data_IF_430014974155
#
_entry.id   IF_430014974155
#
_cell.length_a   1.000
_cell.length_b   1.000
_cell.length_c   1.000
_cell.angle_alpha   90.00
_cell.angle_beta   90.00
_cell.angle_gamma   90.00
#
_symmetry.space_group_name_H-M   'P 1'
#
loop_
_entity.id
_entity.type
_entity.pdbx_description
1 polymer ?
#
# COMPACT_ATOMS: atom_id res chain seq x y z
N UNK A 1 10.75 30.57 -4.23
CA UNK A 1 10.30 29.98 -2.93
C UNK A 1 10.37 28.08 -2.61
N UNK A 2 10.76 27.77 -1.46
CA UNK A 2 10.85 25.92 -1.62
C UNK A 2 9.48 25.49 -1.39
N UNK A 3 9.30 24.80 -2.08
CA UNK A 3 7.94 23.77 -2.08
C UNK A 3 7.61 23.49 -0.26
N UNK A 4 6.43 24.25 0.28
CA UNK A 4 5.38 23.44 1.21
C UNK A 4 5.43 22.24 1.55
N UNK A 5 5.30 21.11 2.12
CA UNK A 5 5.63 19.65 2.29
C UNK A 5 4.67 19.14 3.54
N UNK A 6 3.75 18.96 3.20
CA UNK A 6 3.06 18.29 4.05
C UNK A 6 2.95 16.55 4.52
N UNK A 7 3.04 16.00 5.47
CA UNK A 7 3.19 14.70 5.58
C UNK A 7 2.06 14.29 6.46
N UNK A 8 1.13 13.53 6.53
CA UNK A 8 0.53 12.60 7.41
C UNK A 8 0.28 11.20 7.19
N UNK A 9 -0.10 10.75 8.55
CA UNK A 9 -0.71 9.39 8.24
C UNK A 9 -1.94 8.89 8.94
N UNK A 10 -2.54 8.04 8.49
CA UNK A 10 -3.74 7.28 8.76
C UNK A 10 -3.45 6.19 9.51
N UNK A 11 -4.35 5.16 8.85
CA UNK A 11 -4.20 3.79 9.69
C UNK A 11 -3.16 3.30 8.91
N UNK A 12 -2.28 3.57 9.69
CA UNK A 12 -0.39 3.22 9.13
C UNK A 12 0.55 2.47 9.69
N UNK A 13 1.46 1.84 9.29
CA UNK A 13 2.61 1.08 10.07
C UNK A 13 3.95 2.30 9.94
N UNK A 14 3.70 3.17 9.45
CA UNK A 14 4.84 4.32 9.23
C UNK A 14 6.42 4.03 8.13
N UNK A 15 6.10 2.97 7.53
CA UNK A 15 7.06 2.53 6.31
C UNK A 15 6.80 3.03 5.08
N UNK A 16 6.01 4.25 4.81
CA UNK A 16 5.98 4.99 3.95
C UNK A 16 6.66 6.01 4.75
N UNK A 17 6.72 6.54 5.89
CA UNK A 17 7.62 7.97 6.10
C UNK A 17 9.04 7.15 6.61
N UNK A 18 9.38 6.06 6.67
CA UNK A 18 10.51 5.80 7.10
C UNK A 18 11.02 5.72 5.40
N UNK A 19 10.15 5.41 4.35
CA UNK A 19 10.63 5.12 2.77
C UNK A 19 10.75 6.48 2.67
N UNK A 20 10.36 7.77 3.00
CA UNK A 20 10.54 8.97 2.66
C UNK A 20 12.15 9.38 3.50
N UNK A 21 12.24 8.82 4.63
CA UNK A 21 13.72 9.23 5.28
C UNK A 21 14.69 8.37 4.77
N UNK A 22 14.67 6.89 4.07
CA UNK A 22 15.28 6.44 2.93
C UNK A 22 16.26 7.02 2.21
N UNK A 23 15.50 8.47 1.33
CA UNK A 23 16.12 9.17 0.69
C UNK A 23 17.66 8.77 1.27
N UNK A 24 18.04 8.99 2.18
CA UNK A 24 19.57 9.50 2.38
C UNK A 24 19.83 10.74 2.27
N UNK A 25 21.14 11.18 1.42
CA UNK A 25 21.28 12.63 1.27
C UNK A 25 20.67 13.07 0.32
N UNK A 26 19.78 12.41 -0.46
CA UNK A 26 18.62 12.91 -1.50
C UNK A 26 17.56 14.21 -0.86
N UNK A 27 17.45 13.10 0.39
CA UNK A 27 16.73 14.13 1.66
C UNK A 27 17.26 15.04 1.77
N UNK A 28 18.23 15.50 2.50
CA UNK A 28 19.25 16.56 2.61
C UNK A 28 19.25 17.21 1.49
N UNK A 29 19.57 17.01 0.41
CA UNK A 29 19.55 18.48 -0.79
C UNK A 29 17.89 18.30 -1.42
N UNK A 30 17.06 17.71 -1.03
CA UNK A 30 16.11 18.19 -1.09
C UNK A 30 15.42 19.04 -0.30
N UNK A 31 15.70 18.86 1.08
CA UNK A 31 15.29 20.19 2.50
C UNK A 31 16.25 21.08 2.20
N UNK A 32 17.43 21.13 1.71
CA UNK A 32 18.38 22.86 1.46
C UNK A 32 17.55 23.60 0.44
N UNK A 33 17.59 22.60 -0.80
CA UNK A 33 16.86 23.44 -1.73
C UNK A 33 15.76 23.98 -2.65
N UNK A 34 15.27 22.69 -2.09
CA UNK A 34 13.56 22.61 -2.59
C UNK A 34 12.49 22.66 -2.01
N UNK A 35 12.53 21.73 -0.59
CA UNK A 35 11.25 21.54 -0.07
C UNK A 35 11.49 22.37 1.52
N UNK A 36 10.12 22.61 2.26
CA UNK A 36 10.12 23.01 3.40
C UNK A 36 9.17 21.84 4.04
N UNK A 37 9.34 21.42 5.23
CA UNK A 37 8.05 20.52 5.87
C UNK A 37 7.72 21.70 6.68
N UNK A 38 6.02 21.44 6.40
CA UNK A 38 5.59 22.74 7.47
C UNK A 38 4.45 21.68 8.49
N UNK A 39 4.68 20.30 8.21
CA UNK A 39 4.09 19.51 9.19
C UNK A 39 4.05 18.11 8.65
N UNK A 40 4.65 17.43 9.64
CA UNK A 40 4.69 16.02 9.60
C UNK A 40 5.08 15.41 11.50
N UNK A 41 4.31 14.60 11.42
CA UNK A 41 3.34 14.51 13.31
C UNK A 41 5.21 13.18 13.12
N UNK A 42 5.56 12.31 12.50
CA UNK A 42 6.61 11.95 12.97
C UNK A 42 8.19 12.44 13.29
N UNK A 43 8.23 13.68 12.71
CA UNK A 43 9.55 14.62 12.27
C UNK A 43 9.18 16.29 13.28
N UNK A 44 8.10 16.39 13.96
CA UNK A 44 7.53 17.73 14.02
C UNK A 44 6.78 17.19 15.50
N UNK A 45 6.87 18.41 16.19
CA UNK A 45 5.15 18.01 17.14
C UNK A 45 4.16 19.38 16.48
N UNK A 46 3.06 19.13 16.50
CA UNK A 46 2.08 19.65 15.72
C UNK A 46 0.54 19.82 16.69
N UNK A 47 0.25 20.39 17.15
CA UNK A 47 -1.10 20.66 17.90
C UNK A 47 -2.45 20.59 16.71
N UNK A 48 -3.34 19.81 16.47
CA UNK A 48 -4.21 19.70 15.86
C UNK A 48 -5.34 20.50 16.03
N UNK A 49 -5.63 20.34 17.33
CA UNK A 49 -6.47 21.50 18.31
C UNK A 49 -5.77 22.74 19.07
N UNK A 50 -4.80 23.29 18.30
CA UNK A 50 -4.91 24.72 19.03
C UNK A 50 -3.10 24.01 20.08
N UNK A 51 -3.00 25.00 20.43
CA UNK A 51 -1.71 25.13 21.23
C UNK A 51 -1.84 24.48 22.85
N UNK A 52 -3.21 24.63 23.49
CA UNK A 52 -4.04 24.76 24.27
C UNK A 52 -4.94 23.23 24.58
N UNK A 53 -4.66 22.75 23.12
CA UNK A 53 -5.63 21.48 23.02
C UNK A 53 -7.52 21.61 23.01
N UNK A 54 -7.87 23.31 22.56
CA UNK A 54 -9.19 23.66 22.94
C UNK A 54 -9.96 23.83 22.10
N UNK A 55 -9.05 24.10 20.77
CA UNK A 55 -9.72 24.44 19.26
C UNK A 55 -11.27 23.32 18.99
N UNK A 56 -12.11 24.22 18.81
CA UNK A 56 -13.06 22.94 18.32
C UNK A 56 -13.22 22.11 17.29
N UNK A 57 -12.18 22.66 16.21
CA UNK A 57 -12.00 21.95 14.97
C UNK A 57 -10.31 21.86 14.65
N UNK A 58 -9.78 20.25 14.24
CA UNK A 58 -8.56 19.98 13.64
C UNK A 58 -8.19 20.93 12.41
N UNK A 59 -7.16 21.53 12.96
CA UNK A 59 -6.46 22.43 11.44
C UNK A 59 -4.76 22.27 11.33
N UNK A 60 -4.39 22.17 9.69
CA UNK A 60 -3.03 21.55 9.21
C UNK A 60 -2.85 22.92 8.80
N UNK A 61 -1.38 22.81 8.67
CA UNK A 61 -0.78 24.48 7.72
C UNK A 61 -1.24 24.10 6.78
N UNK A 62 -1.24 25.02 5.89
CA UNK A 62 -1.05 25.06 4.46
C UNK A 62 -0.19 24.82 3.47
N UNK A 63 -0.24 24.00 2.95
CA UNK A 63 0.86 23.40 2.05
C UNK A 63 0.86 22.81 0.13
N UNK A 64 1.68 23.60 -0.40
CA UNK A 64 1.90 22.77 -1.97
C UNK A 64 1.45 21.41 -2.13
N UNK A 65 1.71 20.44 -1.41
CA UNK A 65 1.84 19.35 -1.40
C UNK A 65 1.97 18.39 -0.29
N UNK A 66 0.70 17.60 -0.63
CA UNK A 66 0.36 16.76 1.19
C UNK A 66 1.10 15.64 0.58
N UNK A 67 1.29 14.58 1.55
CA UNK A 67 1.19 13.22 1.23
C UNK A 67 0.82 12.76 2.60
N UNK A 68 -0.42 12.05 2.47
CA UNK A 68 -1.50 11.32 3.22
C UNK A 68 -1.11 9.25 3.05
N UNK A 69 -0.54 8.76 4.01
CA UNK A 69 -0.65 7.57 4.07
C UNK A 69 -1.19 7.17 4.93
N UNK A 70 -1.29 5.57 4.87
CA UNK A 70 -2.32 4.41 5.80
C UNK A 70 -3.61 4.58 4.65
N UNK A 71 -4.61 3.58 5.58
CA UNK A 71 -5.74 3.75 5.40
C UNK A 71 -6.77 3.84 6.44
N UNK A 72 -8.34 4.65 5.76
CA UNK A 72 -9.21 5.51 6.79
C UNK A 72 -10.23 4.14 6.96
N UNK A 73 -9.97 4.23 7.92
CA UNK A 73 -10.93 3.16 9.03
C UNK A 73 -11.42 3.47 10.25
N UNK A 74 -11.23 4.76 10.69
CA UNK A 74 -12.10 5.07 11.67
C UNK A 74 -12.53 7.22 11.69
N UNK A 75 -13.57 7.37 12.18
CA UNK A 75 -13.80 8.95 12.17
C UNK A 75 -12.47 10.10 11.81
N UNK A 76 -11.87 9.53 13.18
CA UNK A 76 -10.69 10.91 13.37
C UNK A 76 -10.06 10.56 11.65
N UNK A 77 -9.57 9.92 11.31
CA UNK A 77 -8.96 10.11 9.53
C UNK A 77 -9.76 10.41 8.76
N UNK A 78 -10.99 10.36 8.85
CA UNK A 78 -11.97 11.10 7.76
C UNK A 78 -11.93 12.52 7.85
N UNK A 79 -11.50 12.75 9.22
CA UNK A 79 -10.93 14.64 9.50
C UNK A 79 -10.10 14.96 8.83
N UNK A 80 -9.13 14.41 9.17
CA UNK A 80 -7.54 14.71 9.12
C UNK A 80 -7.39 14.61 7.68
N UNK A 81 -8.14 13.65 7.14
CA UNK A 81 -8.13 13.52 5.25
C UNK A 81 -8.94 14.50 4.72
N UNK A 82 -9.62 15.03 5.07
CA UNK A 82 -10.42 16.24 4.51
C UNK A 82 -10.25 17.43 4.93
N UNK A 83 -9.22 17.76 6.15
CA UNK A 83 -8.70 18.79 6.48
C UNK A 83 -7.46 18.74 5.15
N UNK A 84 -6.45 17.54 5.35
CA UNK A 84 -5.57 17.85 4.34
C UNK A 84 -5.76 18.03 2.60
N UNK A 85 -7.23 17.43 2.50
CA UNK A 85 -7.85 18.06 1.02
C UNK A 85 -7.93 19.46 0.90
N UNK A 86 -8.16 19.82 2.15
CA UNK A 86 -8.62 21.46 2.32
C UNK A 86 -7.15 22.35 2.05
N UNK A 87 -6.16 22.22 2.97
CA UNK A 87 -4.76 22.73 3.06
C UNK A 87 -4.23 22.24 2.27
N UNK A 88 -3.66 21.46 1.43
CA UNK A 88 -3.09 21.28 0.23
C UNK A 88 -3.49 21.31 -1.36
N UNK A 89 -2.86 21.83 -2.16
CA UNK A 89 -2.87 22.06 -3.40
C UNK A 89 -3.17 20.80 -4.02
N UNK A 90 -2.02 20.03 -3.77
CA UNK A 90 -2.12 18.66 -4.25
C UNK A 90 -2.07 17.54 -3.22
N UNK A 91 -3.03 16.57 -3.31
CA UNK A 91 -2.72 15.67 -2.55
C UNK A 91 -2.37 14.25 -2.95
N UNK A 92 -1.45 13.71 -2.48
CA UNK A 92 -0.70 12.57 -3.22
C UNK A 92 -1.08 11.36 -1.85
N UNK A 93 -1.55 10.09 -1.93
CA UNK A 93 -1.90 8.93 -1.43
C UNK A 93 -0.55 8.52 -1.68
N UNK A 94 0.09 8.17 -0.62
CA UNK A 94 1.21 7.75 -0.29
C UNK A 94 1.62 6.15 0.11
N UNK A 95 1.75 5.10 -0.32
CA UNK A 95 1.38 4.01 -0.03
C UNK A 95 0.71 2.73 -0.33
N UNK A 96 0.84 1.51 -0.22
CA UNK A 96 -0.44 1.01 -0.58
C UNK A 96 -1.61 1.06 0.08
N UNK A 97 -1.78 1.36 1.32
CA UNK A 97 -2.51 1.60 2.36
C UNK A 97 -3.41 2.47 1.96
N UNK A 98 -2.95 3.36 1.84
CA UNK A 98 -3.85 4.97 1.16
C UNK A 98 -4.34 4.67 -0.22
N UNK A 99 -3.85 3.87 -0.89
CA UNK A 99 -4.45 3.80 -2.26
C UNK A 99 -5.15 2.77 -2.44
N UNK A 100 -5.10 1.83 -1.93
CA UNK A 100 -5.77 0.63 -2.11
C UNK A 100 -6.14 -0.19 -1.27
N UNK A 101 -6.21 0.25 0.26
CA UNK A 101 -6.35 -0.65 1.67
C UNK A 101 -5.51 -0.66 2.31
N UNK A 102 -4.33 -1.91 1.54
CA UNK A 102 -3.29 -2.17 1.90
C UNK A 102 -3.50 -3.58 3.07
N UNK A 103 -2.97 -3.76 3.85
CA UNK A 103 -2.94 -4.49 5.14
C UNK A 103 -4.03 -3.98 5.66
N UNK A 104 -3.98 -2.78 6.80
CA UNK A 104 -5.35 -2.69 7.19
C UNK A 104 -6.52 -3.07 6.54
N UNK A 105 -7.31 -2.98 5.20
CA UNK A 105 -7.92 -3.63 4.52
C UNK A 105 -8.19 -5.00 5.01
N UNK A 106 -7.06 -6.00 5.11
CA UNK A 106 -7.40 -7.31 5.15
C UNK A 106 -8.43 -7.08 6.34
N UNK A 107 -9.15 -6.34 7.47
CA UNK A 107 -9.81 -6.05 8.05
C UNK A 107 -11.56 -6.44 7.41
N UNK A 108 -11.46 -5.91 6.31
CA UNK A 108 -12.73 -5.92 5.48
C UNK A 108 -13.41 -7.23 4.90
N UNK A 109 -12.42 -8.29 5.42
CA UNK A 109 -12.74 -9.73 5.21
C UNK A 109 -13.11 -10.50 6.09
N UNK A 110 -13.15 -9.82 7.30
CA UNK A 110 -13.76 -10.24 8.88
C UNK A 110 -15.23 -9.77 9.46
N UNK A 111 -15.65 -10.15 9.66
CA UNK A 111 -17.08 -10.01 10.83
C UNK A 111 -16.05 -9.05 11.47
N UNK A 112 -16.53 -7.17 11.62
CA UNK A 112 -15.81 -6.50 12.13
C UNK A 112 -16.20 -6.34 14.15
N UNK A 113 -17.54 -6.53 13.97
CA UNK A 113 -18.20 -6.56 15.69
C UNK A 113 -17.37 -7.85 16.28
N UNK A 114 -17.44 -9.13 15.78
CA UNK A 114 -16.82 -10.52 16.22
C UNK A 114 -15.39 -9.69 16.28
N UNK A 115 -14.58 -9.76 15.39
CA UNK A 115 -12.90 -9.30 15.46
C UNK A 115 -12.79 -8.08 16.56
N UNK A 116 -13.83 -6.67 16.68
CA UNK A 116 -13.30 -6.71 17.65
C UNK A 116 -13.52 -7.43 19.27
N UNK A 117 -14.53 -8.01 19.26
CA UNK A 117 -15.27 -8.84 20.76
C UNK A 117 -13.69 -9.75 21.00
N UNK A 118 -12.92 -10.52 19.79
CA UNK A 118 -11.63 -10.97 19.80
C UNK A 118 -10.72 -10.04 20.30
N UNK A 119 -10.63 -9.24 20.02
CA UNK A 119 -9.30 -8.09 20.55
C UNK A 119 -9.47 -7.66 21.56
N UNK A 120 -10.12 -7.17 22.53
CA UNK A 120 -10.87 -6.45 23.33
C UNK A 120 -11.54 -7.09 24.42
N UNK A 121 -12.19 -8.70 24.42
CA UNK A 121 -13.03 -9.46 25.14
C UNK A 121 -12.47 -10.98 24.88
N UNK A 122 -10.86 -11.29 25.51
CA UNK A 122 -9.98 -12.34 25.36
C UNK A 122 -9.43 -12.70 26.56
N UNK A 123 -9.49 -13.79 26.90
CA UNK A 123 -8.46 -14.43 28.51
C UNK A 123 -7.47 -13.72 28.11
N UNK A 124 -7.01 -12.60 27.71
CA UNK A 124 -5.97 -11.96 27.89
C UNK A 124 -6.26 -10.25 28.35
N UNK A 125 -7.26 -10.06 28.46
CA UNK A 125 -7.82 -8.97 28.53
C UNK A 125 -8.62 -8.80 30.16
N UNK A 126 -9.00 -7.61 30.74
CA UNK A 126 -9.02 -7.65 31.71
C UNK A 126 -10.64 -8.19 32.19
N UNK A 127 -11.19 -9.64 32.97
CA UNK A 127 -12.51 -9.94 32.73
C UNK A 127 -13.74 -9.05 33.31
N UNK A 128 -14.71 -9.09 32.23
CA UNK A 128 -15.57 -7.59 31.64
C UNK A 128 -15.65 -6.56 30.63
N UNK A 129 -13.84 -6.70 30.22
CA UNK A 129 -13.41 -5.60 29.29
C UNK A 129 -14.87 -5.53 28.38
N UNK A 130 -14.80 -4.11 27.88
CA UNK A 130 -15.38 -3.88 27.21
C UNK A 130 -15.10 -3.28 25.76
N UNK A 131 -15.18 -3.26 24.31
CA UNK A 131 -15.30 -2.73 23.45
C UNK A 131 -15.30 -1.12 23.48
N UNK A 132 -13.82 -0.42 23.34
CA UNK A 132 -13.89 1.17 23.81
C UNK A 132 -15.36 1.99 23.10
N UNK A 133 -15.32 2.59 23.33
CA UNK A 133 -16.31 3.49 22.64
C UNK A 133 -16.66 5.13 23.34
N UNK A 134 -15.76 4.88 24.16
CA UNK A 134 -16.01 6.49 25.07
C UNK A 134 -14.33 7.09 24.82
N UNK A 135 -14.46 8.34 24.05
CA UNK A 135 -13.46 8.83 23.87
C UNK A 135 -12.43 8.69 22.81
N UNK A 136 -12.92 7.65 22.30
CA UNK A 136 -11.93 6.72 20.99
C UNK A 136 -12.64 7.16 19.61
N UNK A 137 -12.19 7.67 18.47
CA UNK A 137 -12.50 7.62 17.38
C UNK A 137 -13.38 6.78 16.98
N UNK A 138 -14.87 7.21 16.30
CA UNK A 138 -15.59 5.64 15.67
C UNK A 138 -14.98 5.03 14.77
N UNK A 139 -15.42 3.87 14.99
CA UNK A 139 -15.08 2.52 13.62
C UNK A 139 -15.67 3.06 12.59
N UNK A 140 -15.15 2.85 11.29
CA UNK A 140 -16.06 2.98 9.79
C UNK A 140 -16.60 1.22 9.61
N UNK A 141 -17.21 1.64 8.42
CA UNK A 141 -17.81 0.01 8.41
C UNK A 141 -16.98 -0.68 8.07
N UNK A 142 -15.62 -0.26 6.84
CA UNK A 142 -14.49 -0.71 6.90
C UNK A 142 -13.37 0.25 6.56
N UNK A 143 -12.44 -0.57 5.92
CA UNK A 143 -11.13 0.41 5.75
C UNK A 143 -11.28 0.46 4.29
N UNK A 144 -10.96 1.83 4.34
CA UNK A 144 -10.93 2.50 2.82
C UNK A 144 -9.71 3.04 2.39
N UNK A 145 -9.52 3.27 0.99
CA UNK A 145 -8.32 3.64 0.14
C UNK A 145 -8.76 5.40 0.70
N UNK A 146 -7.62 6.24 0.35
CA UNK A 146 -8.20 7.46 0.56
C UNK A 146 -8.85 7.85 -0.48
N UNK A 147 -8.88 7.62 -1.75
CA UNK A 147 -9.68 8.19 -3.40
C UNK A 147 -10.90 7.86 -2.92
N UNK A 148 -11.23 6.58 -2.02
CA UNK A 148 -12.77 6.33 -1.81
C UNK A 148 -13.53 7.35 -0.75
N UNK A 149 -12.77 8.42 -0.07
CA UNK A 149 -13.26 9.30 0.83
C UNK A 149 -12.94 11.06 0.35
N UNK A 150 -11.71 11.07 -0.35
CA UNK A 150 -11.56 12.63 -0.83
C UNK A 150 -10.84 12.37 -2.14
N UNK A 151 -10.86 13.58 -2.83
CA UNK A 151 -10.22 13.82 -4.20
C UNK A 151 -9.11 13.77 -4.22
N UNK A 152 -7.76 12.83 -4.66
CA UNK A 152 -6.32 12.27 -4.61
C UNK A 152 -5.95 12.59 -6.33
N UNK A 153 -5.05 13.65 -5.92
CA UNK A 153 -4.92 13.99 -7.16
C UNK A 153 -4.01 13.12 -7.53
N UNK A 154 -2.70 12.64 -7.33
CA UNK A 154 -1.93 11.24 -7.20
C UNK A 154 -1.69 10.23 -6.56
N UNK A 155 -2.11 8.83 -7.04
CA UNK A 155 -1.94 7.79 -6.38
C UNK A 155 -0.01 6.88 -6.45
N UNK A 156 0.18 7.12 -5.16
CA UNK A 156 1.62 6.62 -5.09
C UNK A 156 1.88 5.49 -4.59
N UNK A 157 2.05 4.33 -4.97
CA UNK A 157 1.40 2.88 -4.19
C UNK A 157 2.61 2.54 -4.53
N UNK A 158 2.52 1.17 -3.14
CA UNK A 158 4.12 0.39 -2.88
C UNK A 158 3.98 0.24 -0.76
N UNK A 159 4.58 -0.82 -0.62
CA UNK A 159 4.57 -1.57 0.57
C UNK A 159 6.06 -1.36 1.30
N UNK A 160 6.87 -0.53 1.21
CA UNK A 160 6.10 1.01 0.86
C UNK A 160 6.94 1.34 0.03
N UNK A 161 6.35 2.41 -0.85
CA UNK A 161 6.77 2.72 -2.39
C UNK A 161 8.60 3.20 -2.20
N UNK A 162 9.02 2.75 -3.59
CA UNK A 162 10.41 2.90 -3.73
C UNK A 162 11.28 4.57 -3.63
N UNK A 163 12.14 4.85 -2.71
CA UNK A 163 12.12 6.10 -2.12
C UNK A 163 12.67 7.15 -3.25
N UNK A 164 13.12 6.48 -4.67
CA UNK A 164 13.46 7.26 -5.77
C UNK A 164 12.17 7.97 -6.49
N UNK A 165 11.69 6.85 -6.39
CA UNK A 165 9.74 6.92 -7.19
C UNK A 165 9.28 8.35 -5.62
N UNK A 166 9.51 8.32 -4.41
CA UNK A 166 9.13 9.36 -3.92
C UNK A 166 9.83 10.76 -4.09
N UNK A 167 11.16 10.79 -4.23
CA UNK A 167 11.80 12.12 -5.06
C UNK A 167 11.37 12.14 -6.10
N UNK A 168 11.15 11.81 -6.91
CA UNK A 168 10.55 12.17 -8.82
C UNK A 168 9.35 12.42 -8.51
N UNK A 169 8.62 11.93 -7.61
CA UNK A 169 7.11 12.77 -7.35
C UNK A 169 6.99 14.35 -7.16
N UNK A 170 8.22 14.23 -5.54
CA UNK A 170 8.56 15.43 -5.32
C UNK A 170 8.96 16.90 -6.33
N UNK A 171 10.37 16.36 -7.14
CA UNK A 171 10.84 16.82 -7.84
C UNK A 171 10.02 17.06 -9.23
N UNK A 172 8.67 16.66 -9.42
CA UNK A 172 8.12 16.71 -10.41
C UNK A 172 6.82 18.34 -10.33
N UNK A 173 6.98 18.19 -9.30
CA UNK A 173 5.86 19.26 -7.98
C UNK A 173 6.97 20.32 -7.94
N UNK A 174 8.20 20.36 -7.96
CA UNK A 174 9.10 21.52 -7.65
C UNK A 174 9.10 22.10 -9.00
N UNK A 175 9.24 21.39 -9.85
CA UNK A 175 9.66 21.39 -11.39
C UNK A 175 8.14 21.88 -12.10
N UNK A 176 6.81 21.75 -11.13
CA UNK A 176 5.31 22.13 -12.11
C UNK A 176 5.26 21.15 -13.28
N UNK A 177 5.83 19.93 -13.34
CA UNK A 177 5.80 19.03 -14.20
C UNK A 177 4.50 17.59 -13.63
N UNK A 178 3.97 17.59 -15.02
CA UNK A 178 2.88 16.45 -14.25
C UNK A 178 3.79 15.50 -14.08
N UNK A 179 3.28 14.29 -13.36
CA UNK A 179 3.75 13.37 -12.79
C UNK A 179 2.77 11.80 -13.05
N UNK A 180 3.35 11.48 -14.27
CA UNK A 180 2.15 9.63 -14.41
C UNK A 180 3.15 8.07 -14.19
N UNK A 181 2.22 7.66 -13.65
CA UNK A 181 3.12 6.31 -13.14
C UNK A 181 3.01 5.58 -14.68
N UNK A 182 3.93 4.87 -15.04
CA UNK A 182 3.61 3.78 -16.03
C UNK A 182 2.97 2.99 -15.38
N UNK A 183 1.69 2.30 -16.24
CA UNK A 183 0.59 1.82 -15.86
C UNK A 183 1.14 -0.05 -16.76
N UNK A 184 2.24 -0.23 -16.35
CA UNK A 184 3.30 -1.35 -16.95
C UNK A 184 3.35 -3.32 -15.41
N UNK A 185 3.37 -3.58 -15.97
CA UNK A 185 3.23 -5.02 -14.73
C UNK A 185 4.42 -5.04 -14.10
N UNK A 186 5.04 -5.54 -13.02
CA UNK A 186 6.39 -5.91 -12.56
C UNK A 186 6.55 -7.07 -13.45
N UNK A 187 6.07 -7.82 -14.22
CA UNK A 187 6.87 -8.34 -15.29
C UNK A 187 7.13 -8.02 -16.33
N UNK A 188 7.57 -6.72 -16.53
CA UNK A 188 7.54 -6.14 -17.75
C UNK A 188 8.87 -5.50 -17.37
N UNK A 189 9.35 -5.44 -15.92
CA UNK A 189 10.74 -5.28 -15.79
C UNK A 189 11.33 -6.02 -14.59
N UNK A 190 10.58 -7.80 -14.97
CA UNK A 190 11.81 -8.48 -13.90
C UNK A 190 12.32 -9.44 -15.06
N UNK A 191 13.75 -9.68 -14.68
CA UNK A 191 15.24 -9.96 -15.84
C UNK A 191 14.61 -11.93 -15.75
N UNK A 192 13.86 -12.67 -14.79
CA UNK A 192 13.60 -13.94 -14.62
C UNK A 192 13.13 -14.64 -15.79
N UNK A 193 14.22 -15.66 -16.73
CA UNK A 193 13.40 -16.34 -17.82
C UNK A 193 12.29 -16.76 -18.19
N UNK A 194 11.50 -16.20 -19.04
CA UNK A 194 10.38 -17.01 -19.29
C UNK A 194 10.56 -17.80 -20.28
N UNK A 195 9.23 -18.97 -20.31
CA UNK A 195 9.90 -20.42 -21.26
C UNK A 195 8.16 -20.26 -21.96
N UNK A 196 7.31 -19.73 -21.86
CA UNK A 196 5.60 -19.38 -22.37
C UNK A 196 5.22 -20.61 -21.40
N UNK A 197 5.13 -21.62 -21.25
CA UNK A 197 4.24 -22.36 -20.01
C UNK A 197 4.48 -22.69 -18.95
N UNK A 198 3.70 -23.09 -17.86
CA UNK A 198 3.73 -23.30 -16.72
C UNK A 198 4.43 -24.95 -16.97
N UNK A 199 5.05 -25.09 -15.92
CA UNK A 199 5.43 -26.70 -15.78
C UNK A 199 4.37 -27.52 -14.93
N UNK A 200 3.57 -27.12 -14.00
CA UNK A 200 2.52 -27.63 -12.88
C UNK A 200 1.27 -27.23 -13.43
N UNK A 201 0.39 -27.80 -13.22
CA UNK A 201 -0.89 -27.63 -13.20
C UNK A 201 -1.34 -27.04 -11.83
N UNK A 202 -0.47 -27.70 -11.01
CA UNK A 202 -1.03 -27.56 -9.55
C UNK A 202 -0.13 -26.02 -8.69
N UNK A 203 -0.82 -25.11 -7.92
CA UNK A 203 0.11 -24.58 -7.07
C UNK A 203 1.15 -24.75 -6.44
N UNK A 204 2.15 -24.41 -6.39
CA UNK A 204 3.13 -25.30 -5.39
C UNK A 204 3.66 -23.81 -4.40
N UNK A 205 3.08 -24.40 -2.91
CA UNK A 205 3.23 -23.84 -1.62
C UNK A 205 4.76 -23.27 -1.28
N UNK A 206 5.81 -23.93 -1.08
CA UNK A 206 6.93 -23.37 -0.37
C UNK A 206 8.17 -24.05 -1.71
N UNK A 207 8.46 -22.44 -1.36
CA UNK A 207 10.30 -22.20 -2.15
C UNK A 207 11.22 -23.45 -2.35
N UNK A 208 11.15 -24.24 -1.19
CA UNK A 208 12.31 -25.51 -1.18
C UNK A 208 12.13 -26.28 -2.39
N UNK A 209 10.95 -26.39 -2.96
CA UNK A 209 10.54 -26.59 -4.47
C UNK A 209 11.15 -25.84 -5.61
N UNK A 210 11.88 -24.87 -5.44
CA UNK A 210 11.81 -24.23 -6.69
C UNK A 210 13.49 -24.67 -6.98
N UNK A 211 13.35 -24.18 -8.46
CA UNK A 211 14.25 -24.77 -9.31
C UNK A 211 14.97 -23.26 -9.98
N UNK A 212 16.57 -23.04 -8.76
CA UNK A 212 16.98 -21.82 -9.26
C UNK A 212 18.40 -22.50 -7.87
N UNK A 213 19.49 -21.71 -8.41
CA UNK A 213 20.74 -21.67 -7.18
C UNK A 213 20.66 -20.55 -6.53
N UNK A 214 21.34 -20.50 -5.68
CA UNK A 214 21.09 -18.96 -4.69
C UNK A 214 22.12 -18.08 -5.45
N UNK A 215 23.44 -18.41 -6.34
CA UNK A 215 24.51 -17.79 -6.92
C UNK A 215 24.41 -17.96 -8.04
N UNK A 216 23.29 -18.40 -8.85
CA UNK A 216 22.59 -17.66 -10.01
C UNK A 216 22.52 -16.57 -10.44
N UNK A 217 22.48 -15.90 -12.07
CA UNK A 217 22.09 -14.89 -12.19
C UNK A 217 20.63 -14.83 -12.53
N UNK A 218 19.96 -13.62 -11.71
CA UNK A 218 18.57 -13.51 -11.81
C UNK A 218 17.87 -13.71 -13.64
N UNK A 219 18.74 -13.64 -14.57
CA UNK A 219 17.98 -13.78 -16.11
C UNK A 219 18.50 -14.77 -16.08
N UNK A 220 18.78 -16.43 -15.32
CA UNK A 220 18.81 -17.15 -15.85
C UNK A 220 17.84 -18.08 -14.86
N UNK A 221 17.60 -17.35 -13.60
CA UNK A 221 16.37 -18.31 -13.23
C UNK A 221 15.07 -18.30 -13.64
N UNK A 222 14.45 -19.33 -13.61
CA UNK A 222 13.48 -19.65 -14.73
C UNK A 222 12.11 -19.04 -13.85
N UNK A 223 10.88 -18.36 -14.37
CA UNK A 223 10.24 -17.71 -13.80
C UNK A 223 9.20 -18.33 -12.80
N UNK A 224 9.13 -17.53 -11.25
CA UNK A 224 8.71 -18.84 -10.85
C UNK A 224 6.76 -18.82 -10.81
N UNK A 225 6.20 -17.92 -11.41
CA UNK A 225 4.72 -17.83 -11.29
C UNK A 225 4.83 -19.81 -12.70
N UNK A 226 5.45 -19.88 -13.77
CA UNK A 226 5.51 -20.86 -14.43
C UNK A 226 6.33 -22.02 -13.86
N UNK A 227 6.74 -21.81 -12.55
CA UNK A 227 7.62 -23.02 -11.66
C UNK A 227 6.42 -23.28 -10.94
N UNK A 228 4.73 -23.10 -11.70
CA UNK A 228 3.92 -23.20 -10.41
C UNK A 228 3.64 -22.38 -9.23
N UNK A 229 4.79 -21.24 -8.74
CA UNK A 229 4.65 -20.56 -7.41
C UNK A 229 3.70 -19.32 -7.36
N UNK A 230 2.66 -18.91 -6.75
CA UNK A 230 1.99 -18.27 -6.91
C UNK A 230 2.49 -16.56 -6.52
N UNK A 231 3.04 -15.96 -7.84
CA UNK A 231 3.52 -14.72 -8.08
C UNK A 231 2.46 -14.22 -8.72
N UNK A 232 2.63 -13.18 -8.00
CA UNK A 232 1.75 -11.80 -8.61
C UNK A 232 2.23 -10.52 -9.52
N UNK A 233 3.74 -11.12 -10.27
CA UNK A 233 4.46 -9.98 -10.90
C UNK A 233 2.93 -9.68 -11.90
N UNK A 234 2.14 -10.26 -13.03
CA UNK A 234 1.62 -10.23 -14.11
C UNK A 234 0.77 -8.98 -13.95
N UNK A 235 -0.14 -9.31 -12.34
CA UNK A 235 -1.18 -8.23 -11.99
C UNK A 235 -0.41 -7.15 -11.00
N UNK A 236 0.70 -7.05 -10.77
CA UNK A 236 0.89 -5.96 -9.76
C UNK A 236 1.76 -4.59 -10.30
N UNK A 237 1.66 -3.35 -10.50
CA UNK A 237 1.78 -2.43 -10.81
C UNK A 237 3.35 -2.26 -10.80
N UNK A 238 4.53 -1.82 -11.40
CA UNK A 238 5.87 -1.70 -11.61
C UNK A 238 6.00 -0.79 -10.58
N UNK A 239 7.15 -0.40 -10.43
CA UNK A 239 7.80 0.96 -9.33
C UNK A 239 8.64 0.23 -8.01
N UNK A 240 8.33 -1.11 -7.51
CA UNK A 240 9.59 -1.72 -6.38
C UNK A 240 10.87 -1.65 -6.82
N UNK A 241 11.31 -1.72 -8.06
CA UNK A 241 12.66 -2.13 -8.75
C UNK A 241 13.72 -0.90 -8.95
N UNK A 242 13.03 0.36 -8.98
CA UNK A 242 14.04 1.16 -9.05
C UNK A 242 14.41 1.44 -10.35
N UNK A 243 15.88 1.20 -9.97
CA UNK A 243 16.85 1.11 -11.88
C UNK A 243 16.70 -0.47 -11.80
N UNK A 244 16.96 -0.86 -10.42
CA UNK A 244 17.20 -2.17 -10.42
C UNK A 244 15.84 -3.90 -10.57
N UNK A 245 16.42 -5.10 -10.54
CA UNK A 245 15.00 -5.93 -10.27
C UNK A 245 14.43 -5.94 -9.44
N UNK A 246 12.85 -5.96 -9.78
CA UNK A 246 11.65 -6.02 -8.82
C UNK A 246 12.17 -6.92 -7.25
N UNK A 247 11.92 -6.12 -6.21
CA UNK A 247 12.82 -6.71 -4.61
C UNK A 247 12.58 -7.94 -4.56
N UNK A 248 11.26 -8.60 -4.31
CA UNK A 248 10.73 -10.07 -4.42
C UNK A 248 12.00 -10.62 -5.20
N UNK A 249 11.70 -10.28 -6.75
CA UNK A 249 12.49 -11.15 -7.65
C UNK A 249 14.41 -11.36 -7.22
N UNK A 250 14.89 -10.10 -6.67
CA UNK A 250 15.93 -9.85 -6.14
C UNK A 250 16.42 -10.88 -4.97
N UNK A 251 15.91 -11.18 -4.03
CA UNK A 251 15.22 -12.04 -2.95
C UNK A 251 14.78 -13.45 -3.43
N UNK A 252 14.94 -13.87 -4.90
CA UNK A 252 14.51 -15.51 -4.90
C UNK A 252 13.09 -15.42 -4.54
N UNK A 253 12.37 -14.83 -4.34
CA UNK A 253 10.80 -15.07 -3.78
C UNK A 253 10.11 -14.30 -5.20
N UNK A 254 8.93 -15.30 -5.17
CA UNK A 254 7.50 -14.73 -6.26
C UNK A 254 6.83 -13.04 -5.42
N UNK A 255 7.01 -12.36 -6.81
CA UNK A 255 5.81 -10.88 -5.92
C UNK A 255 4.83 -11.37 -5.22
N UNK A 256 4.91 -10.40 -4.10
CA UNK A 256 3.55 -10.46 -3.16
C UNK A 256 2.44 -9.23 -3.43
N UNK A 257 2.69 -8.75 -4.89
CA UNK A 257 1.77 -7.60 -5.33
C UNK A 257 1.24 -6.46 -4.29
N UNK A 258 2.08 -5.90 -3.73
CA UNK A 258 2.07 -4.98 -2.91
C UNK A 258 2.20 -3.54 -3.08
N UNK A 259 2.52 -3.43 -5.05
CA UNK A 259 2.49 -2.23 -5.44
C UNK A 259 0.64 -1.75 -5.82
N UNK A 260 -0.32 -3.01 -5.80
CA UNK A 260 -1.07 -3.04 -5.99
C UNK A 260 -1.65 -3.60 -7.62
N UNK A 261 -3.01 -3.65 -8.30
CA UNK A 261 -3.47 -3.71 -9.56
C UNK A 261 -2.49 -2.97 -10.61
N UNK A 262 -2.21 -3.15 -11.76
CA UNK A 262 -1.77 -2.69 -12.92
C UNK A 262 -2.39 -1.43 -13.19
N UNK A 263 -3.73 -1.29 -13.35
CA UNK A 263 -4.60 -0.29 -13.61
C UNK A 263 -5.39 0.29 -12.48
N UNK A 264 -5.79 1.61 -12.54
CA UNK A 264 -6.38 2.01 -11.51
C UNK A 264 -7.77 1.41 -11.92
N UNK A 265 -8.63 1.16 -10.34
CA UNK A 265 -9.41 0.12 -10.50
C UNK A 265 -9.63 -1.32 -10.88
N UNK A 266 -8.38 -1.64 -11.35
CA UNK A 266 -8.35 -3.58 -11.64
C UNK A 266 -8.53 -4.10 -10.53
N UNK A 267 -9.10 -5.30 -10.52
CA UNK A 267 -9.15 -6.48 -9.25
C UNK A 267 -7.54 -7.79 -9.45
N UNK A 268 -6.79 -7.27 -8.63
CA UNK A 268 -5.41 -8.37 -8.98
C UNK A 268 -6.15 -9.62 -9.14
N UNK A 269 -7.30 -10.10 -8.47
CA UNK A 269 -7.74 -11.20 -8.08
C UNK A 269 -8.35 -12.58 -9.45
N UNK A 270 -8.92 -11.39 -9.99
CA UNK A 270 -9.21 -11.26 -11.03
C UNK A 270 -8.48 -11.82 -12.10
N UNK A 271 -7.71 -10.55 -12.51
CA UNK A 271 -6.29 -10.44 -13.42
C UNK A 271 -5.66 -11.98 -13.55
N UNK A 272 -5.38 -12.37 -12.03
CA UNK A 272 -4.06 -13.36 -11.26
C UNK A 272 -5.28 -14.78 -11.96
N UNK A 273 -5.99 -15.01 -12.05
CA UNK A 273 -7.32 -15.85 -12.70
C UNK A 273 -6.67 -16.30 -14.21
N UNK A 274 -6.44 -15.14 -14.71
CA UNK A 274 -6.37 -14.99 -16.54
C UNK A 274 -5.02 -15.20 -16.54
N UNK A 275 -4.02 -14.33 -15.39
CA UNK A 275 -2.63 -14.78 -15.54
C UNK A 275 -2.47 -16.57 -15.47
N UNK A 276 -2.86 -16.95 -13.96
CA UNK A 276 -2.75 -18.42 -14.03
C UNK A 276 -3.09 -19.61 -14.97
N UNK A 277 -4.59 -19.13 -15.74
CA UNK A 277 -4.67 -19.93 -16.83
C UNK A 277 -4.15 -19.99 -17.64
N UNK A 278 -3.27 -18.69 -18.33
CA UNK A 278 -2.41 -18.50 -19.58
C UNK A 278 -1.58 -19.35 -19.49
N UNK A 279 -1.11 -19.78 -17.76
CA UNK A 279 0.29 -20.50 -17.85
C UNK A 279 -0.23 -21.82 -17.24
N UNK A 280 -1.40 -22.40 -17.55
CA UNK A 280 -1.97 -23.59 -17.56
C UNK A 280 -2.11 -23.94 -15.95
N UNK A 281 -2.41 -23.06 -15.16
CA UNK A 281 -1.90 -23.47 -13.41
C UNK A 281 -3.58 -23.40 -13.41
N UNK A 282 -4.06 -24.27 -12.35
CA UNK A 282 -5.72 -24.29 -12.43
C UNK A 282 -5.99 -23.43 -10.58
N UNK A 283 -6.50 -22.61 -11.06
CA UNK A 283 -6.85 -21.78 -10.09
C UNK A 283 -7.52 -22.28 -8.79
N UNK A 284 -8.38 -23.24 -9.27
CA UNK A 284 -8.79 -24.19 -7.68
C UNK A 284 -7.75 -24.87 -6.91
N UNK A 285 -7.02 -24.77 -7.14
CA UNK A 285 -5.55 -25.28 -6.65
C UNK A 285 -4.48 -23.84 -5.87
N UNK A 286 -5.58 -22.79 -5.65
CA UNK A 286 -4.89 -21.81 -4.95
C UNK A 286 -5.50 -22.13 -3.53
N UNK A 287 -4.91 -21.99 -2.36
CA UNK A 287 -5.68 -22.74 -0.80
C UNK A 287 -6.31 -21.62 -0.24
N UNK A 288 -5.54 -20.47 -0.40
CA UNK A 288 -5.76 -19.29 0.16
C UNK A 288 -6.55 -17.82 -0.91
N UNK A 289 -7.66 -17.93 -1.43
CA UNK A 289 -7.60 -17.05 -2.88
C UNK A 289 -7.36 -15.48 -2.56
N UNK A 290 -7.74 -15.01 -1.11
CA UNK A 290 -7.99 -14.01 -0.52
C UNK A 290 -6.59 -12.96 -0.43
N UNK A 291 -5.62 -14.07 -0.57
CA UNK A 291 -4.79 -13.48 -0.14
C UNK A 291 -4.17 -13.09 -1.01
N UNK A 292 -4.61 -13.00 -2.55
CA UNK A 292 -4.61 -12.10 -3.99
C UNK A 292 -4.83 -10.55 -3.18
N UNK A 293 -5.47 -10.46 -2.56
CA UNK A 293 -5.89 -9.45 -2.36
C UNK A 293 -5.51 -8.78 -0.99
N UNK A 294 -4.53 -9.24 -0.51
CA UNK A 294 -3.84 -8.79 1.19
C UNK A 294 -3.49 -7.09 0.62
N UNK A 295 -2.94 -6.30 -0.98
CA UNK A 295 -2.45 -5.29 -0.73
C UNK A 295 -3.73 -4.61 -1.50
N UNK A 296 -4.82 -5.15 -2.06
CA UNK A 296 -5.61 -4.62 -2.21
C UNK A 296 -7.21 -4.80 -1.74
N UNK A 297 -7.23 -4.72 -0.79
CA UNK A 297 -8.58 -5.23 0.19
C UNK A 297 -9.44 -4.15 -0.12
N UNK A 298 -9.29 -2.47 -0.53
CA UNK A 298 -10.46 -2.02 -0.35
C UNK A 298 -11.10 -1.47 -1.72
N UNK A 299 -12.01 -0.49 -1.72
CA UNK A 299 -12.90 -0.55 -3.47
C UNK A 299 -13.79 -1.75 -3.16
N UNK A 300 -14.17 -2.04 -1.73
CA UNK A 300 -15.39 -3.10 -1.95
C UNK A 300 -14.63 -4.51 -2.43
N UNK A 301 -13.37 -4.46 -2.92
CA UNK A 301 -12.65 -5.82 -3.16
C UNK A 301 -12.72 -6.99 -2.29
N UNK A 302 -12.11 -6.49 -1.22
CA UNK A 302 -12.58 -7.81 0.05
C UNK A 302 -13.91 -7.43 0.74
N UNK A 303 -13.93 -8.55 1.48
CA UNK A 303 -15.85 -8.53 1.86
C UNK A 303 -15.69 -9.96 2.96
N UNK A 304 -16.13 -9.54 4.29
CA UNK A 304 -16.78 -10.73 5.23
C UNK A 304 -17.60 -11.54 4.25
N UNK A 305 -16.91 -13.54 4.51
CA UNK A 305 -17.94 -14.19 3.48
C UNK A 305 -19.11 -14.77 4.22
N UNK A 306 -20.30 -14.70 3.15
CA UNK A 306 -21.46 -15.05 3.84
C UNK A 306 -21.53 -15.87 4.58
N UNK A 307 -22.40 -16.61 5.67
CA UNK A 307 -22.15 -17.91 6.07
C UNK A 307 -23.43 -18.43 4.71
N UNK A 308 -22.88 -19.70 4.54
CA UNK A 308 -23.79 -20.45 3.77
C UNK A 308 -24.79 -21.26 4.79
N UNK A 309 -26.23 -20.63 4.98
CA UNK A 309 -26.97 -21.08 6.26
C UNK A 309 -27.01 -22.28 5.78
#
# INVERSE_FOLDING_TARGET
MALRVSLEWLGSCSGCEISFLNMGEELISLLTEHIDIVHAPLLMDHKYLGQTGDAEKLSLPEADVGFVSGGAGNTEHLDILEEMRRKCKVLVAIGTCATHGGIPALMNGQDRRRSWQEIFQTVTTDPGSAVPDIEVPGPLDRVYGCDEKTTIDLLLPGCPPNPSLIRKVIMAQVEEREMVLPQRSVCETCPAKREGKGEVAKVRRFLVNARYKSDEELETMRCLLEQGFMCLGPVTLAGCAGTGAPRCIHARVPCRGCYGPVRRGGNQMLDMMNAMASNGIQYKTVVDRRSILRFSGAHGRLRPLKKRE
#
